data_IF_541730503610
#
_entry.id   IF_541730503610
#
_cell.length_a   1.000
_cell.length_b   1.000
_cell.length_c   1.000
_cell.angle_alpha   90.00
_cell.angle_beta   90.00
_cell.angle_gamma   90.00
#
_symmetry.space_group_name_H-M   'P 1'
#
loop_
_entity.id
_entity.type
_entity.pdbx_description
1 polymer ?
#
# COMPACT_ATOMS: atom_id res chain seq x y z
N UNK A 1 66.47 39.05 80.52
CA UNK A 1 66.77 38.74 78.50
C UNK A 1 66.74 40.18 78.28
N UNK A 2 68.00 41.04 78.11
CA UNK A 2 68.50 41.86 77.34
C UNK A 2 69.66 41.78 76.53
N UNK A 3 70.53 40.64 76.37
CA UNK A 3 71.88 40.27 76.03
C UNK A 3 71.05 39.65 74.92
N UNK A 4 70.31 39.19 74.13
CA UNK A 4 70.29 38.36 73.24
C UNK A 4 69.88 39.16 71.99
N UNK A 5 69.96 40.44 71.57
CA UNK A 5 69.37 41.81 70.69
C UNK A 5 70.56 42.08 69.98
N UNK A 6 71.80 41.72 70.67
CA UNK A 6 73.61 42.56 69.52
C UNK A 6 74.27 41.53 69.03
N UNK A 7 74.02 40.37 68.86
CA UNK A 7 74.74 39.27 68.76
C UNK A 7 74.24 39.46 67.27
N UNK A 8 75.04 39.52 66.27
CA UNK A 8 74.78 39.15 64.97
C UNK A 8 74.43 37.80 64.61
N UNK A 9 73.21 37.34 63.75
CA UNK A 9 72.75 35.94 62.93
C UNK A 9 72.31 34.75 64.81
N UNK A 10 72.52 35.60 65.58
CA UNK A 10 71.58 34.97 66.67
C UNK A 10 70.40 33.89 66.07
N UNK A 11 69.60 34.04 65.50
CA UNK A 11 68.65 33.50 65.20
C UNK A 11 68.87 32.29 63.62
N UNK A 12 69.53 32.05 63.45
CA UNK A 12 70.31 30.70 62.65
C UNK A 12 70.95 29.55 63.57
N UNK A 13 70.66 28.58 62.92
CA UNK A 13 71.00 27.22 63.48
C UNK A 13 72.50 27.30 63.54
N UNK A 14 72.80 27.86 61.77
CA UNK A 14 74.15 27.42 61.22
C UNK A 14 74.75 28.26 61.96
N UNK A 15 74.36 29.59 61.91
CA UNK A 15 75.06 30.63 62.78
C UNK A 15 75.45 30.44 63.92
N UNK A 16 74.54 29.93 64.76
CA UNK A 16 74.64 30.13 66.68
C UNK A 16 75.70 28.73 66.90
N UNK A 17 75.67 27.75 65.64
CA UNK A 17 76.61 26.19 65.78
C UNK A 17 78.36 26.95 65.50
N UNK A 18 78.10 28.11 64.35
CA UNK A 18 79.86 28.31 64.64
C UNK A 18 80.21 28.84 64.87
N UNK A 19 79.24 30.37 65.53
CA UNK A 19 79.53 30.99 66.78
C UNK A 19 80.33 29.97 68.11
N UNK A 20 79.59 29.01 68.32
CA UNK A 20 80.16 28.63 69.64
C UNK A 20 81.29 27.77 69.18
N UNK A 21 81.18 26.37 68.08
CA UNK A 21 82.39 26.37 67.62
C UNK A 21 83.78 27.43 67.77
N UNK A 22 83.63 28.23 66.84
CA UNK A 22 85.03 29.03 67.34
C UNK A 22 85.25 29.69 68.80
N UNK A 23 83.73 29.62 69.35
CA UNK A 23 84.46 30.31 71.12
C UNK A 23 84.84 29.16 71.61
N UNK A 24 84.22 27.75 71.05
CA UNK A 24 85.52 26.68 71.89
C UNK A 24 86.64 26.28 71.51
N UNK A 25 86.58 26.48 70.04
CA UNK A 25 88.00 26.32 70.03
C UNK A 25 88.92 27.31 70.00
N UNK A 26 88.61 28.89 69.88
CA UNK A 26 89.41 29.70 71.06
C UNK A 26 89.47 29.92 72.23
N UNK A 27 88.81 28.76 73.48
CA UNK A 27 88.88 28.73 74.76
C UNK A 27 90.46 27.55 74.90
N UNK A 28 90.22 26.54 73.84
CA UNK A 28 91.06 25.48 74.29
C UNK A 28 92.39 26.06 73.58
N UNK A 29 92.45 26.92 72.56
CA UNK A 29 93.79 27.44 72.24
C UNK A 29 94.55 28.20 73.03
N UNK A 30 93.80 29.28 74.06
CA UNK A 30 93.97 29.73 75.28
C UNK A 30 94.09 28.99 76.64
N UNK A 31 93.27 27.73 76.73
CA UNK A 31 94.20 27.16 77.50
C UNK A 31 95.34 26.03 77.55
N UNK A 32 95.72 26.05 76.21
CA UNK A 32 96.71 25.34 75.41
C UNK A 32 98.11 26.61 75.74
N UNK A 33 97.65 27.85 75.63
CA UNK A 33 98.65 28.99 75.77
C UNK A 33 99.24 29.20 77.31
N UNK A 34 98.12 29.02 78.24
CA UNK A 34 98.31 29.00 79.32
C UNK A 34 99.38 27.92 80.04
N UNK A 35 99.02 26.72 79.85
CA UNK A 35 100.12 25.89 80.10
C UNK A 35 101.29 25.96 79.63
N UNK A 36 101.60 26.45 78.24
CA UNK A 36 102.35 26.88 77.31
C UNK A 36 103.69 27.71 78.23
N UNK A 37 102.69 29.06 78.64
CA UNK A 37 103.27 30.26 79.55
C UNK A 37 103.79 29.73 80.86
N UNK A 38 102.92 29.34 81.41
CA UNK A 38 103.48 28.76 82.54
C UNK A 38 104.86 27.53 83.10
N UNK A 39 104.44 26.90 81.86
CA UNK A 39 105.61 26.00 81.58
C UNK A 39 106.73 27.00 81.33
N UNK A 40 106.72 27.99 80.59
CA UNK A 40 107.99 28.64 80.29
C UNK A 40 108.40 29.70 81.47
N UNK A 41 107.11 29.98 82.12
CA UNK A 41 107.73 30.89 83.44
C UNK A 41 108.69 29.65 84.56
N UNK A 42 108.22 28.92 84.69
CA UNK A 42 109.35 27.34 85.51
C UNK A 42 109.96 27.43 84.92
N UNK A 43 110.67 27.73 83.98
CA UNK A 43 111.87 27.25 83.25
C UNK A 43 112.55 28.89 83.21
N UNK A 44 111.98 29.84 83.89
CA UNK A 44 113.08 31.21 83.54
C UNK A 44 113.66 31.45 85.28
N UNK A 45 114.75 31.13 84.58
CA UNK A 45 115.98 31.45 85.64
C UNK A 45 115.76 32.96 86.54
N UNK A 46 115.15 34.24 85.71
CA UNK A 46 115.01 35.35 85.97
C UNK A 46 113.89 35.74 86.96
N UNK A 47 113.56 35.97 87.68
CA UNK A 47 112.68 35.96 88.72
C UNK A 47 111.58 37.34 87.83
N UNK A 48 111.69 38.32 87.47
CA UNK A 48 111.10 39.38 86.81
C UNK A 48 110.13 38.76 85.79
N UNK A 49 110.71 37.70 84.96
CA UNK A 49 110.52 37.49 83.73
C UNK A 49 109.73 36.19 84.10
N UNK A 50 109.92 35.72 85.07
CA UNK A 50 108.96 34.63 85.99
C UNK A 50 107.37 35.17 85.94
N UNK A 51 107.50 35.99 87.09
CA UNK A 51 106.16 36.46 87.31
C UNK A 51 105.60 37.58 85.92
N UNK A 52 106.31 37.55 85.21
CA UNK A 52 105.50 38.71 83.65
C UNK A 52 105.24 37.18 83.01
N UNK A 53 105.38 35.82 82.58
CA UNK A 53 105.15 34.96 82.13
C UNK A 53 104.05 34.28 83.19
N UNK A 54 103.90 34.00 83.97
CA UNK A 54 102.61 33.81 85.19
C UNK A 54 101.26 35.16 85.16
N UNK A 55 102.00 36.20 84.88
CA UNK A 55 100.55 37.21 84.80
C UNK A 55 100.14 37.25 83.53
N UNK A 56 101.15 36.73 82.77
CA UNK A 56 100.80 36.27 81.27
C UNK A 56 99.70 35.17 80.77
N UNK A 57 100.24 34.07 81.98
CA UNK A 57 99.57 32.61 81.72
C UNK A 57 98.14 32.91 82.26
N UNK A 58 97.82 34.14 83.45
CA UNK A 58 96.73 34.09 83.93
C UNK A 58 95.80 34.80 83.19
N UNK A 59 96.44 35.58 82.34
CA UNK A 59 95.57 36.30 81.84
C UNK A 59 94.90 35.49 80.62
N UNK A 60 95.76 34.69 80.09
CA UNK A 60 95.02 33.71 78.95
C UNK A 60 93.97 32.55 79.76
N UNK A 61 94.02 32.35 81.06
CA UNK A 61 93.32 31.84 81.54
C UNK A 61 91.69 32.51 81.62
N UNK A 62 92.00 33.53 81.94
CA UNK A 62 90.45 34.55 82.13
C UNK A 62 90.19 34.78 80.64
N UNK A 63 90.67 34.75 79.83
CA UNK A 63 90.49 34.80 78.15
C UNK A 63 89.54 33.36 77.98
N UNK A 64 90.63 32.38 78.38
CA UNK A 64 89.84 31.19 78.09
C UNK A 64 88.36 30.66 78.80
N UNK A 65 88.29 31.12 80.33
CA UNK A 65 86.94 31.31 80.89
C UNK A 65 85.85 32.40 80.61
N UNK A 66 86.70 33.47 79.87
CA UNK A 66 85.45 34.29 79.25
C UNK A 66 84.96 34.02 77.85
N UNK A 67 85.84 33.03 77.55
CA UNK A 67 85.20 32.11 75.86
C UNK A 67 84.13 30.95 76.25
N UNK A 68 84.42 30.33 77.38
CA UNK A 68 83.75 29.44 77.74
C UNK A 68 82.25 30.33 78.10
N UNK A 69 82.12 31.15 79.09
CA UNK A 69 81.30 31.91 79.61
C UNK A 69 80.24 32.36 78.61
N UNK A 70 81.24 32.97 77.20
CA UNK A 70 80.87 33.03 75.94
C UNK A 70 79.87 31.91 75.09
N UNK A 71 80.15 31.14 75.08
CA UNK A 71 80.02 30.25 74.90
C UNK A 71 78.92 29.26 74.90
N UNK A 72 78.75 29.27 76.52
CA UNK A 72 77.28 28.57 77.18
C UNK A 72 76.28 29.03 76.60
N UNK A 73 75.58 30.21 76.15
CA UNK A 73 74.61 30.88 75.98
C UNK A 73 74.53 30.31 74.42
N UNK A 74 75.07 30.04 73.71
CA UNK A 74 75.35 29.15 71.88
C UNK A 74 75.40 27.94 72.08
N UNK A 75 75.91 27.11 73.10
CA UNK A 75 75.49 26.05 73.32
C UNK A 75 73.79 26.11 73.70
N UNK A 76 73.36 26.26 74.64
CA UNK A 76 71.51 26.50 74.54
C UNK A 76 70.96 26.52 74.11
N UNK A 77 71.57 27.51 72.85
CA UNK A 77 70.25 27.97 71.92
C UNK A 77 70.38 27.45 70.71
N UNK A 78 71.56 26.24 70.29
CA UNK A 78 71.64 25.21 69.69
C UNK A 78 70.83 24.44 69.57
N UNK A 79 70.95 23.90 70.79
CA UNK A 79 69.98 23.07 71.76
C UNK A 79 68.80 23.31 71.15
N UNK A 80 67.93 24.58 71.75
CA UNK A 80 66.93 25.18 71.44
C UNK A 80 66.43 25.11 69.68
N UNK A 81 67.57 25.48 69.25
CA UNK A 81 66.67 25.72 67.45
C UNK A 81 66.91 24.47 67.14
N UNK A 82 67.68 23.26 67.24
CA UNK A 82 67.56 22.15 66.78
C UNK A 82 66.59 21.48 67.18
N UNK A 83 66.16 21.68 68.20
CA UNK A 83 64.47 20.93 68.72
C UNK A 83 63.56 21.83 68.07
N UNK A 84 63.66 23.31 68.20
CA UNK A 84 62.38 23.84 66.82
C UNK A 84 62.41 23.33 65.53
N UNK A 85 63.86 23.09 64.59
CA UNK A 85 63.86 22.27 63.70
C UNK A 85 63.43 20.84 63.71
N UNK A 86 63.40 20.38 64.45
CA UNK A 86 63.10 18.54 64.24
C UNK A 86 61.95 18.17 64.71
N UNK A 87 61.11 19.13 65.52
CA UNK A 87 59.54 19.43 65.72
C UNK A 87 59.28 20.14 64.73
N UNK A 88 59.38 20.81 64.03
CA UNK A 88 58.99 21.69 62.38
C UNK A 88 59.21 20.63 61.44
N UNK A 89 60.22 19.55 61.07
CA UNK A 89 60.07 18.62 60.61
C UNK A 89 59.27 17.01 60.89
N UNK A 90 59.78 17.23 61.85
CA UNK A 90 58.17 16.05 62.18
C UNK A 90 56.90 16.12 62.04
N UNK A 91 56.43 17.72 62.29
CA UNK A 91 55.10 18.00 62.37
C UNK A 91 55.10 18.00 60.62
N UNK A 92 55.76 18.50 59.44
CA UNK A 92 55.71 18.40 58.25
C UNK A 92 55.31 17.02 57.90
N UNK A 93 56.26 16.46 58.13
CA UNK A 93 56.48 14.61 57.93
C UNK A 93 55.43 14.18 58.31
N UNK A 94 54.52 14.36 59.63
CA UNK A 94 53.21 13.84 59.43
C UNK A 94 52.15 14.49 58.89
N UNK A 95 52.40 15.68 58.20
CA UNK A 95 51.47 16.70 57.33
C UNK A 95 51.71 15.80 55.80
N UNK A 96 52.70 15.35 55.21
CA UNK A 96 52.98 14.69 54.13
C UNK A 96 52.73 13.26 54.28
N UNK A 97 52.75 12.63 55.19
CA UNK A 97 52.22 11.03 55.16
C UNK A 97 50.57 11.62 55.53
N UNK A 98 49.79 12.02 56.02
CA UNK A 98 48.31 12.39 56.04
C UNK A 98 47.81 13.02 54.40
N UNK A 99 48.57 13.71 54.33
CA UNK A 99 48.33 14.08 52.64
C UNK A 99 48.32 12.91 51.67
N UNK A 100 49.37 12.18 51.56
CA UNK A 100 49.55 10.66 50.54
C UNK A 100 48.70 9.90 50.97
N UNK A 101 48.50 9.36 52.35
CA UNK A 101 47.15 8.99 52.86
C UNK A 101 45.91 9.18 52.35
N UNK A 102 45.70 10.21 52.36
CA UNK A 102 44.33 11.16 51.95
C UNK A 102 44.28 11.38 50.43
N UNK A 103 45.30 11.00 49.90
CA UNK A 103 45.58 11.14 48.13
C UNK A 103 45.85 9.59 47.75
N UNK A 104 46.01 9.04 48.40
CA UNK A 104 45.59 7.34 47.98
C UNK A 104 44.59 6.79 48.36
N UNK A 105 43.40 7.49 49.39
CA UNK A 105 42.58 7.36 49.64
C UNK A 105 41.64 7.73 48.29
N UNK A 106 41.68 8.58 48.01
CA UNK A 106 40.43 9.44 46.93
C UNK A 106 41.05 8.55 45.50
N UNK A 107 42.34 8.29 45.24
CA UNK A 107 42.79 7.42 44.16
C UNK A 107 41.90 6.25 44.24
N UNK A 108 41.82 5.72 45.28
CA UNK A 108 41.06 4.42 45.12
C UNK A 108 39.41 4.61 45.51
N UNK A 109 38.80 5.81 45.88
CA UNK A 109 37.78 6.07 45.63
C UNK A 109 37.19 6.37 44.21
N UNK A 110 37.82 7.29 43.14
CA UNK A 110 38.25 7.13 41.62
C UNK A 110 38.37 6.28 41.52
N UNK A 111 38.97 5.21 41.31
CA UNK A 111 39.47 4.08 40.24
C UNK A 111 37.94 3.08 41.32
N UNK A 112 37.35 3.00 42.14
CA UNK A 112 35.91 2.50 42.40
C UNK A 112 34.67 3.20 41.28
N UNK A 113 34.43 4.56 41.06
CA UNK A 113 33.77 5.09 40.54
C UNK A 113 33.51 5.01 39.24
N UNK A 114 35.15 4.97 38.83
CA UNK A 114 34.98 4.36 37.94
C UNK A 114 35.07 3.23 36.97
N UNK A 115 34.98 2.16 37.64
CA UNK A 115 34.74 0.96 37.55
C UNK A 115 33.33 0.68 37.51
N UNK A 116 32.08 1.26 38.42
CA UNK A 116 30.86 1.12 38.27
C UNK A 116 30.55 2.10 37.41
N UNK A 117 31.32 3.26 36.51
CA UNK A 117 30.66 3.81 35.58
C UNK A 117 30.70 3.05 34.75
N UNK A 118 31.69 2.26 34.09
CA UNK A 118 32.34 1.38 33.44
C UNK A 118 31.22 0.23 33.08
N UNK A 119 31.03 -0.63 34.16
CA UNK A 119 29.77 -1.57 34.40
C UNK A 119 27.99 -1.00 34.10
N UNK A 120 27.87 0.44 34.58
CA UNK A 120 26.48 1.09 34.04
C UNK A 120 26.81 1.25 32.48
N UNK A 121 27.88 1.63 31.95
CA UNK A 121 28.27 1.73 30.23
C UNK A 121 27.87 0.30 29.85
N UNK A 122 28.64 -0.76 30.06
CA UNK A 122 28.65 -1.86 30.07
C UNK A 122 26.74 -2.60 29.56
N UNK A 123 26.05 -2.25 31.20
CA UNK A 123 24.30 -2.60 31.31
C UNK A 123 24.00 -1.49 29.91
N UNK A 124 24.29 -0.19 29.66
CA UNK A 124 23.55 0.13 29.25
C UNK A 124 23.99 0.08 27.68
N UNK A 125 24.73 -0.72 27.44
CA UNK A 125 25.30 -0.90 25.52
C UNK A 125 24.33 -2.30 25.55
N UNK A 126 24.48 -3.24 26.45
CA UNK A 126 23.37 -4.58 26.33
C UNK A 126 21.96 -4.39 26.42
N UNK A 127 21.46 -3.41 27.08
CA UNK A 127 20.25 -2.79 27.00
C UNK A 127 19.75 -2.44 25.50
N UNK A 128 20.52 -1.21 25.34
CA UNK A 128 20.37 -0.81 23.57
C UNK A 128 20.60 -1.64 22.51
N UNK A 129 21.53 -2.93 23.02
CA UNK A 129 21.17 -3.67 22.17
C UNK A 129 20.06 -4.83 21.93
N UNK A 130 19.25 -5.16 23.31
CA UNK A 130 18.28 -5.86 23.29
C UNK A 130 17.12 -4.58 22.47
N UNK A 131 17.38 -3.67 22.50
CA UNK A 131 16.08 -3.15 21.99
C UNK A 131 15.89 -2.99 21.23
N UNK A 132 17.35 -2.48 20.19
CA UNK A 132 17.53 -3.03 18.97
C UNK A 132 17.10 -4.11 18.28
N UNK A 133 17.23 -5.20 18.91
CA UNK A 133 17.06 -6.35 18.29
C UNK A 133 15.58 -6.73 18.39
N UNK A 134 14.86 -6.01 19.22
CA UNK A 134 13.46 -6.15 19.58
C UNK A 134 12.70 -5.52 18.64
N UNK A 135 13.32 -4.23 18.41
CA UNK A 135 12.73 -2.98 17.51
C UNK A 135 12.69 -3.93 15.77
N UNK A 136 13.70 -4.39 15.33
CA UNK A 136 14.30 -4.63 14.33
C UNK A 136 13.12 -6.49 14.30
N UNK A 137 12.91 -7.22 15.15
CA UNK A 137 12.14 -8.40 15.54
C UNK A 137 10.56 -7.56 14.60
N UNK A 138 10.06 -6.84 15.45
CA UNK A 138 8.89 -5.74 15.33
C UNK A 138 8.83 -5.37 14.30
N UNK A 139 9.69 -5.03 13.33
CA UNK A 139 10.03 -4.45 11.99
C UNK A 139 9.33 -5.37 10.87
N UNK A 140 10.07 -6.42 11.33
CA UNK A 140 9.99 -7.71 10.35
C UNK A 140 8.98 -8.32 10.71
N UNK A 141 7.97 -8.52 11.86
CA UNK A 141 6.40 -9.35 11.94
C UNK A 141 5.66 -7.93 11.14
N UNK A 142 5.85 -6.83 11.19
CA UNK A 142 4.67 -5.99 10.22
C UNK A 142 5.19 -5.71 9.29
N UNK A 143 6.29 -6.19 8.64
CA UNK A 143 6.35 -6.50 7.40
C UNK A 143 5.53 -8.00 6.95
N UNK A 144 5.97 -8.87 7.37
CA UNK A 144 4.84 -10.10 7.30
C UNK A 144 3.57 -9.37 6.95
N UNK A 145 3.30 -9.17 8.37
CA UNK A 145 1.56 -9.03 8.15
C UNK A 145 0.82 -8.06 7.28
N UNK A 146 2.35 -6.74 6.76
CA UNK A 146 1.67 -5.75 4.91
C UNK A 146 1.47 -6.88 4.33
N UNK A 147 2.39 -7.95 3.78
CA UNK A 147 2.24 -8.95 2.82
C UNK A 147 0.90 -9.76 3.30
N UNK A 148 0.60 -9.93 4.34
CA UNK A 148 -0.38 -10.83 4.68
C UNK A 148 -1.77 -10.02 3.91
N UNK A 149 -1.68 -9.02 4.53
CA UNK A 149 -2.92 -8.30 4.64
C UNK A 149 -3.18 -8.00 3.04
N UNK A 150 -2.08 -7.74 2.22
CA UNK A 150 -1.94 -7.41 0.28
C UNK A 150 -2.56 -8.93 -0.20
N UNK A 151 -2.05 -9.44 0.13
CA UNK A 151 -2.62 -10.96 -0.27
C UNK A 151 -4.18 -11.35 -0.19
N UNK A 152 -4.65 -10.78 0.97
CA UNK A 152 -5.85 -11.20 1.35
C UNK A 152 -7.09 -10.16 0.63
N UNK A 153 -6.59 -9.21 0.70
CA UNK A 153 -7.11 -8.02 -0.26
C UNK A 153 -7.47 -8.60 -1.61
N UNK A 154 -6.33 -8.88 -2.38
CA UNK A 154 -6.53 -9.53 -3.42
C UNK A 154 -7.72 -10.86 -3.38
N UNK A 155 -7.74 -12.02 -2.49
CA UNK A 155 -8.13 -12.84 -2.46
C UNK A 155 -10.04 -12.45 -2.52
N UNK A 156 -10.26 -10.81 -1.65
CA UNK A 156 -11.50 -10.44 -1.87
C UNK A 156 -11.54 -10.09 -2.75
N UNK A 157 -10.88 -9.44 -3.16
CA UNK A 157 -11.11 -8.87 -4.88
C UNK A 157 -11.56 -9.97 -6.19
N UNK A 158 -10.78 -10.79 -5.56
CA UNK A 158 -11.25 -12.30 -6.75
C UNK A 158 -12.67 -12.89 -6.47
N UNK A 159 -12.77 -12.93 -5.17
CA UNK A 159 -14.21 -13.52 -4.51
C UNK A 159 -15.36 -12.16 -4.73
N UNK A 160 -15.31 -11.26 -4.78
CA UNK A 160 -16.28 -10.10 -4.85
C UNK A 160 -16.60 -10.41 -6.79
N UNK A 161 -16.05 -10.46 -7.38
CA UNK A 161 -15.74 -10.48 -8.96
C UNK A 161 -16.63 -11.87 -9.66
N UNK A 162 -16.23 -12.73 -8.37
CA UNK A 162 -17.16 -14.70 -8.74
C UNK A 162 -18.35 -14.25 -8.76
N UNK A 163 -18.45 -13.59 -6.98
CA UNK A 163 -20.29 -13.13 -7.04
C UNK A 163 -20.63 -12.74 -8.08
N UNK A 164 -20.36 -11.26 -8.71
CA UNK A 164 -20.81 -10.52 -9.17
C UNK A 164 -20.80 -11.29 -10.24
N UNK A 165 -20.48 -11.72 -10.84
CA UNK A 165 -20.47 -13.67 -12.12
C UNK A 165 -21.23 -14.06 -11.67
N UNK A 166 -21.41 -14.82 -10.72
CA UNK A 166 -22.54 -15.77 -10.21
C UNK A 166 -23.90 -14.86 -10.09
N UNK A 167 -24.31 -14.03 -9.51
CA UNK A 167 -25.70 -12.98 -9.41
C UNK A 167 -25.79 -12.70 -10.70
N UNK A 168 -24.98 -12.05 -11.46
CA UNK A 168 -25.38 -12.08 -13.23
C UNK A 168 -25.60 -13.15 -14.04
N UNK A 169 -25.38 -14.65 -13.56
CA UNK A 169 -25.46 -15.78 -13.94
C UNK A 169 -26.68 -16.04 -13.67
N UNK A 170 -27.46 -15.67 -12.03
CA UNK A 170 -28.59 -16.21 -11.54
C UNK A 170 -29.61 -15.94 -12.20
N UNK A 171 -29.69 -14.40 -12.27
CA UNK A 171 -30.40 -13.64 -12.59
C UNK A 171 -30.56 -13.24 -14.13
N UNK A 172 -29.85 -13.57 -14.90
CA UNK A 172 -29.96 -14.37 -16.55
C UNK A 172 -30.75 -15.59 -16.42
N UNK A 173 -30.44 -16.61 -15.30
CA UNK A 173 -31.36 -17.99 -15.50
C UNK A 173 -32.20 -17.93 -14.59
N UNK A 174 -32.76 -16.96 -14.01
CA UNK A 174 -34.24 -16.70 -13.44
C UNK A 174 -35.48 -15.96 -14.16
N UNK A 175 -34.33 -14.64 -15.34
CA UNK A 175 -34.88 -14.06 -16.57
C UNK A 175 -35.64 -15.20 -17.38
N UNK A 176 -34.47 -15.92 -18.07
CA UNK A 176 -34.64 -17.15 -19.06
C UNK A 176 -35.16 -18.25 -18.65
N UNK A 177 -35.27 -18.70 -17.62
CA UNK A 177 -36.37 -19.68 -17.12
C UNK A 177 -37.75 -19.43 -16.76
N UNK A 178 -37.88 -18.29 -16.56
CA UNK A 178 -39.64 -17.59 -16.22
C UNK A 178 -40.22 -17.96 -17.14
N UNK A 179 -41.52 -18.78 -16.47
CA UNK A 179 -42.72 -19.18 -18.10
C UNK A 179 -42.98 -17.62 -18.92
N UNK A 180 -43.85 -18.36 -20.33
CA UNK A 180 -43.81 -17.37 -21.08
C UNK A 180 -45.08 -17.16 -21.04
N UNK A 181 -45.25 -15.52 -20.40
CA UNK A 181 -46.45 -15.31 -19.72
C UNK A 181 -46.48 -13.77 -19.65
N UNK A 182 -47.40 -13.06 -20.81
CA UNK A 182 -47.61 -11.71 -21.23
C UNK A 182 -48.43 -11.10 -19.94
N UNK A 183 -47.94 -10.12 -18.95
CA UNK A 183 -48.62 -9.87 -18.03
C UNK A 183 -49.68 -8.95 -18.32
N UNK A 184 -50.89 -8.94 -18.09
CA UNK A 184 -52.19 -8.50 -18.14
C UNK A 184 -52.11 -6.91 -16.75
N UNK A 185 -51.29 -6.36 -17.19
CA UNK A 185 -51.38 -4.75 -16.84
C UNK A 185 -52.17 -3.95 -17.60
N UNK A 186 -52.85 -2.88 -16.71
CA UNK A 186 -53.59 -1.45 -17.11
C UNK A 186 -53.64 -0.33 -16.29
N UNK A 187 -52.72 0.08 -17.44
CA UNK A 187 -52.41 1.73 -16.34
C UNK A 187 -54.00 2.44 -16.48
N UNK A 188 -54.86 2.30 -15.62
CA UNK A 188 -56.53 2.70 -14.96
C UNK A 188 -57.15 2.58 -16.57
N UNK A 189 -57.73 3.60 -16.79
CA UNK A 189 -59.30 2.96 -18.00
C UNK A 189 -58.26 2.85 -19.75
N UNK A 190 -56.93 3.38 -19.86
CA UNK A 190 -56.98 4.23 -20.69
C UNK A 190 -55.48 3.50 -21.43
N UNK A 191 -54.68 2.76 -20.85
CA UNK A 191 -53.67 1.73 -21.65
C UNK A 191 -53.40 0.48 -21.11
N UNK A 192 -53.42 -0.47 -22.00
CA UNK A 192 -52.76 -1.93 -21.41
C UNK A 192 -52.02 -2.72 -22.06
N UNK A 193 -51.50 -3.82 -21.29
CA UNK A 193 -50.38 -4.16 -22.30
C UNK A 193 -50.09 -4.63 -23.76
N UNK A 194 -51.66 -4.94 -24.44
CA UNK A 194 -51.84 -4.91 -25.51
C UNK A 194 -51.74 -4.07 -26.69
N UNK A 195 -51.45 -2.27 -25.76
CA UNK A 195 -51.58 -0.92 -26.44
C UNK A 195 -50.66 -0.68 -27.29
N UNK A 196 -49.42 -1.41 -27.64
CA UNK A 196 -48.29 -1.24 -28.63
C UNK A 196 -49.11 -1.96 -30.10
N UNK A 197 -49.96 -3.06 -29.62
CA UNK A 197 -50.49 -3.29 -31.23
C UNK A 197 -51.81 -3.52 -31.73
N UNK A 198 -52.29 -2.14 -30.75
CA UNK A 198 -53.49 -1.98 -31.63
C UNK A 198 -53.68 -1.04 -32.66
N UNK A 199 -52.40 -0.51 -33.56
CA UNK A 199 -52.37 -0.02 -34.59
C UNK A 199 -52.78 -0.42 -35.61
N UNK A 200 -52.55 -1.86 -35.45
CA UNK A 200 -52.75 -3.04 -36.15
C UNK A 200 -54.03 -3.40 -36.20
N UNK A 201 -54.98 -3.45 -35.45
CA UNK A 201 -55.98 -3.67 -35.41
C UNK A 201 -56.87 -4.12 -36.85
N UNK A 202 -57.64 -5.35 -36.61
CA UNK A 202 -58.01 -6.69 -38.11
C UNK A 202 -57.20 -7.03 -38.26
N UNK A 203 -56.09 -6.89 -38.48
CA UNK A 203 -54.42 -7.72 -38.70
C UNK A 203 -54.88 -9.07 -38.86
N UNK A 204 -54.52 -10.56 -39.64
CA UNK A 204 -55.02 -11.26 -39.79
C UNK A 204 -53.76 -11.83 -39.01
N UNK A 205 -53.91 -13.24 -38.33
CA UNK A 205 -52.86 -13.95 -37.38
C UNK A 205 -53.60 -15.16 -37.42
N UNK A 206 -52.83 -16.18 -37.64
CA UNK A 206 -52.62 -18.26 -37.61
C UNK A 206 -51.71 -18.62 -37.01
N UNK A 207 -52.10 -18.55 -35.71
CA UNK A 207 -51.03 -19.13 -34.42
C UNK A 207 -51.65 -20.67 -34.97
N UNK A 208 -49.88 -21.32 -34.40
CA UNK A 208 -49.47 -22.56 -34.33
C UNK A 208 -48.65 -22.60 -32.97
N UNK A 209 -48.53 -24.02 -32.36
CA UNK A 209 -48.08 -24.69 -31.52
C UNK A 209 -47.86 -25.84 -31.44
N UNK A 210 -46.47 -26.58 -30.57
CA UNK A 210 -45.93 -27.49 -29.81
C UNK A 210 -46.93 -28.13 -28.89
N UNK A 211 -47.51 -29.40 -29.13
CA UNK A 211 -47.93 -29.86 -27.97
C UNK A 211 -47.62 -30.51 -26.51
N UNK A 212 -47.23 -29.32 -25.92
CA UNK A 212 -46.15 -28.93 -24.98
C UNK A 212 -46.98 -27.85 -24.29
N UNK A 213 -46.94 -27.91 -22.92
CA UNK A 213 -47.81 -27.73 -21.53
C UNK A 213 -47.32 -26.06 -21.78
N UNK A 214 -46.13 -25.26 -21.06
CA UNK A 214 -45.35 -23.96 -21.56
C UNK A 214 -45.64 -23.41 -23.04
N UNK A 215 -45.66 -24.15 -23.90
CA UNK A 215 -45.75 -23.56 -25.70
C UNK A 215 -47.24 -23.36 -25.49
N UNK A 216 -48.03 -24.13 -25.20
CA UNK A 216 -49.58 -24.02 -25.47
C UNK A 216 -50.11 -23.03 -24.27
N UNK A 217 -49.45 -22.47 -23.09
CA UNK A 217 -49.81 -21.78 -22.43
C UNK A 217 -48.98 -20.60 -22.52
N UNK A 218 -47.75 -20.33 -23.55
CA UNK A 218 -47.31 -19.10 -24.14
C UNK A 218 -48.37 -18.56 -25.78
N UNK A 219 -48.91 -20.18 -26.06
CA UNK A 219 -49.87 -19.14 -27.49
C UNK A 219 -50.93 -18.82 -27.39
N UNK A 220 -51.78 -19.47 -25.77
CA UNK A 220 -52.56 -18.64 -25.41
C UNK A 220 -52.49 -17.51 -24.51
N UNK A 221 -51.44 -16.93 -24.67
CA UNK A 221 -50.84 -15.58 -24.40
C UNK A 221 -51.11 -14.56 -25.16
N UNK A 222 -50.41 -14.81 -26.24
CA UNK A 222 -50.14 -14.34 -27.14
C UNK A 222 -51.55 -14.11 -27.85
N UNK A 223 -52.49 -15.20 -28.33
CA UNK A 223 -54.34 -15.25 -28.68
C UNK A 223 -54.17 -13.91 -27.94
N UNK A 224 -54.46 -14.45 -26.70
CA UNK A 224 -55.57 -13.25 -25.57
C UNK A 224 -54.71 -11.80 -26.03
N UNK A 225 -54.46 -11.52 -26.15
CA UNK A 225 -53.19 -10.04 -26.18
C UNK A 225 -53.43 -9.82 -28.02
N UNK A 226 -53.34 -10.33 -28.50
CA UNK A 226 -53.77 -10.20 -30.10
C UNK A 226 -55.08 -9.75 -30.06
N UNK A 227 -56.04 -10.56 -28.98
CA UNK A 227 -57.21 -10.63 -29.47
C UNK A 227 -57.52 -9.15 -28.58
N UNK A 228 -57.12 -8.59 -27.91
CA UNK A 228 -57.44 -7.53 -27.05
C UNK A 228 -56.90 -6.38 -27.70
N UNK A 229 -55.99 -6.61 -28.75
CA UNK A 229 -55.60 -5.46 -29.64
C UNK A 229 -55.95 -5.50 -31.02
N UNK A 230 -57.55 -6.19 -30.85
CA UNK A 230 -58.54 -6.01 -32.10
C UNK A 230 -57.71 -6.90 -33.35
N UNK A 231 -56.94 -8.23 -33.08
CA UNK A 231 -56.46 -8.72 -34.16
C UNK A 231 -57.59 -10.08 -34.47
N UNK A 232 -57.46 -10.25 -35.55
CA UNK A 232 -58.21 -11.65 -36.27
C UNK A 232 -57.39 -12.90 -36.03
N UNK A 233 -57.79 -13.43 -35.14
CA UNK A 233 -56.64 -14.49 -35.14
C UNK A 233 -56.96 -15.97 -35.35
N UNK A 234 -56.74 -16.82 -35.21
CA UNK A 234 -57.46 -18.08 -36.16
C UNK A 234 -55.88 -19.33 -35.34
N UNK A 235 -56.57 -20.68 -35.20
CA UNK A 235 -55.59 -21.61 -33.97
C UNK A 235 -55.40 -22.40 -35.15
N UNK A 236 -54.13 -23.34 -35.61
CA UNK A 236 -53.95 -24.37 -35.92
C UNK A 236 -53.83 -25.58 -35.24
N UNK A 237 -54.30 -26.82 -35.59
CA UNK A 237 -53.93 -27.75 -34.55
C UNK A 237 -52.46 -28.16 -34.00
N UNK A 238 -52.21 -28.68 -32.75
CA UNK A 238 -50.94 -28.73 -32.45
C UNK A 238 -50.16 -29.73 -33.80
N UNK A 239 -48.96 -29.31 -33.90
CA UNK A 239 -47.84 -29.85 -34.82
C UNK A 239 -46.33 -29.99 -33.84
N UNK A 240 -45.51 -31.06 -34.09
CA UNK A 240 -44.51 -30.77 -33.12
C UNK A 240 -42.81 -30.29 -33.98
N UNK A 241 -43.44 -30.14 -35.83
CA UNK A 241 -42.66 -29.40 -36.62
C UNK A 241 -42.48 -27.63 -36.21
N UNK A 242 -42.50 -27.58 -35.10
CA UNK A 242 -41.88 -25.88 -34.64
C UNK A 242 -40.52 -26.33 -33.69
N UNK A 243 -40.21 -25.11 -34.27
CA UNK A 243 -38.49 -24.66 -34.19
C UNK A 243 -38.87 -24.01 -32.42
N UNK A 244 -37.95 -24.10 -31.74
CA UNK A 244 -38.13 -23.57 -30.29
C UNK A 244 -38.21 -22.09 -30.08
N UNK A 245 -38.42 -21.34 -29.30
CA UNK A 245 -39.16 -20.07 -29.57
C UNK A 245 -40.48 -19.78 -30.21
N UNK A 246 -40.63 -18.22 -30.13
CA UNK A 246 -41.89 -17.86 -30.90
C UNK A 246 -40.96 -17.64 -32.45
N UNK A 247 -42.19 -18.32 -33.49
CA UNK A 247 -41.39 -18.02 -34.88
C UNK A 247 -42.30 -16.85 -35.71
N UNK A 248 -42.33 -16.05 -36.43
CA UNK A 248 -43.10 -14.96 -36.71
C UNK A 248 -42.84 -14.49 -37.93
N UNK A 249 -43.65 -15.66 -38.62
CA UNK A 249 -43.98 -15.64 -40.24
C UNK A 249 -44.68 -14.54 -41.13
N UNK A 250 -44.25 -13.68 -41.85
CA UNK A 250 -45.06 -12.71 -42.78
C UNK A 250 -45.54 -13.49 -43.55
N UNK A 251 -46.54 -12.85 -44.37
CA UNK A 251 -46.79 -13.27 -46.15
C UNK A 251 -45.64 -12.77 -46.74
N UNK A 252 -45.66 -13.70 -47.62
CA UNK A 252 -44.41 -13.65 -48.77
C UNK A 252 -45.24 -13.81 -50.11
N UNK A 253 -44.63 -12.91 -50.91
CA UNK A 253 -45.94 -12.56 -51.87
C UNK A 253 -45.48 -13.63 -53.18
N UNK A 254 -46.14 -14.62 -54.30
CA UNK A 254 -45.67 -15.26 -54.97
C UNK A 254 -44.65 -14.69 -56.37
N UNK A 255 -43.68 -15.81 -56.33
CA UNK A 255 -42.79 -15.45 -57.46
C UNK A 255 -43.45 -15.75 -59.12
N UNK A 256 -43.17 -14.95 -60.06
CA UNK A 256 -42.98 -15.34 -61.79
C UNK A 256 -44.63 -14.97 -61.64
N UNK A 257 -45.55 -13.78 -61.30
CA UNK A 257 -46.61 -13.49 -61.70
C UNK A 257 -46.50 -12.03 -62.17
N UNK A 258 -47.08 -11.89 -63.49
CA UNK A 258 -47.28 -10.73 -64.45
C UNK A 258 -47.54 -9.44 -63.66
N UNK A 259 -46.79 -8.32 -63.84
CA UNK A 259 -46.81 -7.08 -62.51
C UNK A 259 -48.12 -6.63 -62.91
N UNK A 260 -49.48 -7.38 -62.63
CA UNK A 260 -50.85 -6.88 -62.44
C UNK A 260 -51.39 -6.31 -61.30
N UNK A 261 -52.45 -5.56 -61.13
CA UNK A 261 -52.90 -5.24 -60.00
C UNK A 261 -53.16 -5.97 -58.96
N UNK A 262 -53.23 -6.78 -58.88
CA UNK A 262 -53.43 -8.47 -58.30
C UNK A 262 -51.38 -8.63 -57.56
N UNK A 263 -51.12 -8.58 -58.43
CA UNK A 263 -49.27 -8.80 -57.38
C UNK A 263 -49.19 -7.51 -56.95
N UNK A 264 -49.55 -6.02 -57.19
CA UNK A 264 -49.39 -4.97 -56.51
C UNK A 264 -50.26 -5.00 -54.92
N UNK A 265 -51.01 -5.69 -54.98
CA UNK A 265 -51.72 -6.18 -53.34
C UNK A 265 -50.92 -7.28 -52.71
N UNK A 266 -50.60 -7.99 -53.60
CA UNK A 266 -49.26 -8.99 -52.66
C UNK A 266 -48.37 -8.52 -52.33
N UNK A 267 -47.63 -7.77 -53.08
CA UNK A 267 -46.76 -7.01 -52.74
C UNK A 267 -46.50 -6.06 -51.49
N UNK A 268 -47.69 -5.24 -51.83
CA UNK A 268 -47.83 -4.39 -50.71
C UNK A 268 -49.01 -4.81 -48.91
N UNK A 269 -49.45 -6.55 -49.57
CA UNK A 269 -49.90 -7.44 -48.48
C UNK A 269 -48.33 -7.62 -47.59
N UNK A 270 -47.72 -8.12 -48.62
CA UNK A 270 -46.33 -8.68 -47.84
C UNK A 270 -45.21 -7.37 -47.15
N UNK A 271 -45.20 -6.68 -47.89
CA UNK A 271 -44.65 -4.92 -47.13
C UNK A 271 -45.38 -4.46 -45.40
N UNK A 272 -46.70 -4.74 -46.04
CA UNK A 272 -47.42 -4.58 -44.34
C UNK A 272 -47.05 -5.28 -43.62
N UNK A 273 -47.15 -6.89 -43.88
CA UNK A 273 -47.45 -7.87 -42.67
C UNK A 273 -45.56 -8.08 -42.00
N UNK A 274 -44.87 -7.97 -43.04
CA UNK A 274 -43.14 -8.03 -42.68
C UNK A 274 -43.10 -6.32 -41.15
N UNK A 275 -44.18 -5.35 -41.92
CA UNK A 275 -43.82 -4.59 -40.97
C UNK A 275 -44.74 -4.74 -39.38
N UNK A 276 -45.88 -5.50 -39.54
CA UNK A 276 -46.53 -5.89 -38.62
C UNK A 276 -45.28 -6.85 -37.88
N UNK A 277 -44.54 -7.81 -38.52
CA UNK A 277 -44.42 -8.56 -38.27
C UNK A 277 -43.22 -8.72 -37.20
N UNK A 278 -42.27 -7.50 -37.56
CA UNK A 278 -41.15 -6.96 -37.08
C UNK A 278 -41.75 -6.11 -35.32
N UNK A 279 -42.68 -5.52 -35.57
CA UNK A 279 -43.58 -4.71 -34.77
C UNK A 279 -44.24 -5.77 -33.65
N UNK A 280 -44.62 -6.88 -33.97
CA UNK A 280 -44.80 -8.03 -33.10
C UNK A 280 -43.85 -8.89 -32.26
N UNK A 281 -42.46 -8.77 -33.12
CA UNK A 281 -40.99 -9.80 -32.80
C UNK A 281 -41.08 -8.00 -31.51
N UNK A 282 -40.86 -7.17 -31.97
CA UNK A 282 -40.15 -5.99 -30.84
C UNK A 282 -41.39 -6.32 -29.60
N UNK A 283 -42.36 -6.64 -29.44
CA UNK A 283 -43.73 -6.60 -28.46
C UNK A 283 -42.95 -7.77 -27.74
N UNK A 284 -42.66 -9.19 -28.19
CA UNK A 284 -42.60 -10.23 -27.46
C UNK A 284 -41.21 -10.12 -26.77
N UNK A 285 -40.37 -9.80 -27.84
CA UNK A 285 -38.98 -9.07 -27.13
C UNK A 285 -39.17 -8.45 -25.84
N UNK A 286 -39.76 -7.34 -25.79
CA UNK A 286 -39.72 -6.34 -24.74
C UNK A 286 -40.09 -7.13 -23.37
N UNK A 287 -40.74 -7.98 -23.72
CA UNK A 287 -40.89 -9.29 -22.47
C UNK A 287 -40.28 -10.09 -22.36
N UNK A 288 -38.91 -10.22 -22.53
CA UNK A 288 -37.66 -11.05 -22.90
C UNK A 288 -38.25 -12.54 -23.40
N UNK A 289 -38.99 -12.66 -24.33
CA UNK A 289 -39.63 -13.32 -25.33
C UNK A 289 -38.17 -14.35 -26.43
N UNK A 290 -38.04 -14.86 -26.28
CA UNK A 290 -37.09 -15.83 -27.35
C UNK A 290 -38.17 -15.62 -29.25
N UNK A 291 -38.59 -14.47 -29.33
CA UNK A 291 -39.29 -13.88 -30.42
C UNK A 291 -38.11 -13.63 -31.62
N UNK A 292 -38.27 -14.01 -32.67
CA UNK A 292 -37.56 -14.19 -33.78
C UNK A 292 -38.42 -14.32 -35.47
N UNK A 293 -37.91 -13.28 -36.37
CA UNK A 293 -38.60 -13.37 -37.50
C UNK A 293 -38.39 -14.74 -38.18
N UNK A 294 -39.08 -15.45 -39.32
CA UNK A 294 -39.11 -16.51 -39.63
C UNK A 294 -39.38 -16.38 -41.08
N UNK A 295 -39.74 -17.75 -41.68
CA UNK A 295 -40.30 -17.91 -43.13
C UNK A 295 -41.54 -18.92 -43.21
N UNK A 296 -42.26 -18.75 -43.89
CA UNK A 296 -43.62 -19.32 -43.69
C UNK A 296 -42.82 -20.54 -44.34
N UNK A 297 -42.79 -21.79 -43.96
CA UNK A 297 -42.65 -22.80 -44.50
C UNK A 297 -43.76 -24.53 -43.91
N UNK A 298 -43.75 -24.67 -45.23
CA UNK A 298 -44.31 -25.89 -44.93
C UNK A 298 -43.77 -27.27 -43.98
N UNK A 299 -44.35 -28.29 -43.76
CA UNK A 299 -43.19 -29.78 -43.55
C UNK A 299 -42.62 -30.31 -44.23
N UNK A 300 -42.18 -29.74 -45.73
CA UNK A 300 -41.25 -30.40 -46.21
C UNK A 300 -40.23 -28.78 -45.65
N UNK A 301 -40.14 -27.84 -45.10
CA UNK A 301 -39.45 -26.61 -45.31
C UNK A 301 -39.32 -25.92 -46.34
N UNK A 302 -40.24 -26.16 -47.26
CA UNK A 302 -40.44 -25.25 -48.85
C UNK A 302 -41.05 -24.06 -47.88
N UNK A 303 -41.07 -22.70 -48.98
CA UNK A 303 -41.60 -21.31 -48.49
C UNK A 303 -43.39 -21.48 -49.06
N UNK A 304 -44.29 -21.30 -48.17
CA UNK A 304 -45.51 -20.82 -48.53
C UNK A 304 -45.71 -19.81 -49.30
N UNK A 305 -45.99 -20.22 -50.44
CA UNK A 305 -46.34 -18.61 -51.11
C UNK A 305 -47.79 -18.61 -51.47
N UNK A 306 -48.29 -19.52 -51.25
CA UNK A 306 -49.85 -19.76 -51.90
C UNK A 306 -50.63 -19.13 -50.55
N UNK A 307 -51.50 -17.68 -51.51
CA UNK A 307 -51.88 -16.65 -50.55
C UNK A 307 -53.57 -17.55 -50.12
N UNK A 308 -54.22 -18.81 -50.55
CA UNK A 308 -54.79 -18.94 -49.59
C UNK A 308 -54.53 -19.96 -48.73
N UNK A 309 -53.75 -20.34 -48.74
CA UNK A 309 -52.85 -20.82 -47.47
C UNK A 309 -52.46 -19.85 -46.01
N UNK A 310 -52.10 -18.56 -46.55
CA UNK A 310 -51.82 -17.67 -45.97
C UNK A 310 -51.96 -16.21 -46.68
N UNK A 311 -53.17 -15.73 -46.41
CA UNK A 311 -53.72 -14.29 -47.32
C UNK A 311 -52.99 -13.12 -47.24
N UNK A 312 -52.98 -12.58 -48.27
CA UNK A 312 -51.89 -11.06 -47.94
C UNK A 312 -52.16 -10.59 -47.06
N UNK A 313 -51.46 -9.98 -46.34
CA UNK A 313 -51.14 -9.46 -45.06
C UNK A 313 -51.09 -10.03 -43.57
N UNK A 314 -51.61 -11.05 -44.00
CA UNK A 314 -51.72 -12.01 -42.77
C UNK A 314 -49.99 -12.52 -42.59
N UNK A 315 -50.11 -12.79 -41.21
CA UNK A 315 -49.03 -13.92 -40.59
C UNK A 315 -48.84 -15.17 -39.88
N UNK A 316 -48.52 -15.84 -39.87
CA UNK A 316 -48.35 -17.10 -38.86
C UNK A 316 -47.61 -17.00 -38.00
N UNK A 317 -47.82 -17.08 -36.65
CA UNK A 317 -47.34 -17.19 -35.52
C UNK A 317 -47.08 -18.74 -35.00
N UNK A 318 -45.30 -19.15 -34.92
CA UNK A 318 -45.38 -20.33 -34.34
C UNK A 318 -44.90 -19.94 -33.43
N UNK A 319 -45.11 -20.91 -31.99
CA UNK A 319 -44.89 -21.01 -31.01
C UNK A 319 -44.26 -22.65 -30.46
N UNK A 320 -42.77 -23.15 -30.65
CA UNK A 320 -42.29 -23.71 -30.50
C UNK A 320 -41.84 -24.03 -28.83
N UNK A 321 -41.30 -25.29 -28.68
CA UNK A 321 -40.65 -25.41 -26.94
C UNK A 321 -40.15 -24.23 -26.64
N UNK A 322 -40.19 -24.22 -25.25
CA UNK A 322 -38.97 -23.10 -24.73
C UNK A 322 -37.65 -23.93 -24.99
N UNK A 323 -36.91 -22.95 -25.48
CA UNK A 323 -35.51 -22.74 -26.20
C UNK A 323 -34.68 -23.43 -24.50
N UNK A 324 -33.80 -24.40 -24.67
CA UNK A 324 -33.07 -24.73 -23.37
C UNK A 324 -31.80 -23.50 -22.94
N UNK A 325 -32.32 -23.04 -22.28
CA UNK A 325 -31.36 -21.87 -21.39
C UNK A 325 -30.86 -22.66 -20.61
N UNK A 326 -29.66 -23.43 -20.57
CA UNK A 326 -28.40 -23.76 -20.11
C UNK A 326 -27.65 -22.40 -20.32
N UNK A 327 -27.13 -21.90 -19.29
CA UNK A 327 -25.49 -21.80 -19.34
C UNK A 327 -24.34 -22.23 -19.49
N UNK A 328 -24.45 -23.09 -20.53
CA UNK A 328 -23.31 -23.60 -20.99
C UNK A 328 -22.51 -22.96 -21.10
N UNK A 329 -21.40 -22.52 -20.28
CA UNK A 329 -20.50 -21.81 -20.56
C UNK A 329 -19.39 -23.15 -21.32
N UNK A 330 -19.42 -22.69 -22.65
CA UNK A 330 -18.68 -24.14 -23.39
C UNK A 330 -17.13 -23.86 -23.22
N UNK A 331 -16.52 -25.18 -22.52
CA UNK A 331 -14.99 -25.07 -22.45
C UNK A 331 -14.44 -24.27 -23.46
N UNK A 332 -13.70 -23.00 -23.23
CA UNK A 332 -12.76 -21.85 -23.98
C UNK A 332 -14.07 -20.66 -24.12
N UNK A 333 -14.99 -20.75 -23.52
CA UNK A 333 -15.86 -19.59 -23.93
C UNK A 333 -14.96 -18.19 -23.23
N UNK A 334 -14.28 -17.88 -22.35
CA UNK A 334 -13.41 -16.89 -22.50
C UNK A 334 -12.56 -16.69 -23.35
N UNK A 335 -11.98 -17.67 -24.16
CA UNK A 335 -11.17 -17.68 -25.41
C UNK A 335 -12.23 -17.53 -26.22
N UNK A 336 -13.08 -17.64 -26.78
CA UNK A 336 -14.14 -17.40 -28.04
C UNK A 336 -14.73 -16.08 -27.90
N UNK A 337 -15.09 -15.68 -26.30
CA UNK A 337 -15.32 -14.48 -26.25
C UNK A 337 -14.40 -13.23 -26.69
N UNK A 338 -13.15 -13.39 -26.03
CA UNK A 338 -12.21 -12.82 -26.13
C UNK A 338 -11.49 -12.73 -27.93
N UNK A 339 -11.86 -13.70 -28.44
CA UNK A 339 -11.60 -13.68 -30.23
C UNK A 339 -12.96 -13.34 -30.30
N UNK A 340 -14.02 -13.21 -30.26
CA UNK A 340 -14.85 -12.36 -30.66
C UNK A 340 -15.03 -11.13 -30.41
N UNK A 341 -14.24 -10.36 -29.21
CA UNK A 341 -13.98 -8.68 -28.96
C UNK A 341 -13.42 -8.61 -30.06
N UNK A 342 -12.58 -9.05 -30.66
CA UNK A 342 -10.87 -8.42 -31.18
C UNK A 342 -11.65 -8.95 -32.85
N UNK A 343 -12.50 -9.63 -32.94
CA UNK A 343 -12.90 -10.04 -34.24
C UNK A 343 -13.55 -9.05 -34.67
N UNK A 344 -14.82 -8.10 -33.64
CA UNK A 344 -15.12 -7.65 -33.73
C UNK A 344 -14.63 -5.84 -33.68
N UNK A 345 -14.05 -5.47 -33.00
CA UNK A 345 -12.88 -4.59 -33.27
C UNK A 345 -12.26 -4.74 -34.29
N UNK A 346 -11.85 -5.41 -34.84
CA UNK A 346 -11.05 -5.41 -36.28
C UNK A 346 -12.13 -5.52 -37.39
N UNK A 347 -13.60 -6.05 -37.08
CA UNK A 347 -14.62 -5.55 -38.39
C UNK A 347 -14.60 -3.96 -38.13
N UNK A 348 -15.12 -3.58 -36.93
CA UNK A 348 -15.62 -2.16 -37.29
C UNK A 348 -14.80 -1.16 -37.60
N UNK A 349 -12.88 -1.27 -37.30
CA UNK A 349 -12.10 -0.90 -37.81
C UNK A 349 -12.41 -0.65 -39.69
N UNK A 350 -11.94 -1.75 -39.97
CA UNK A 350 -12.23 -2.12 -41.40
C UNK A 350 -13.28 -1.01 -42.01
N UNK A 351 -14.59 -1.85 -41.40
CA UNK A 351 -15.95 -0.88 -41.53
C UNK A 351 -16.10 0.84 -41.73
N UNK A 352 -15.15 0.92 -40.83
CA UNK A 352 -15.08 2.68 -40.67
C UNK A 352 -13.60 3.51 -41.57
N UNK A 353 -12.95 2.20 -41.87
CA UNK A 353 -12.03 2.40 -42.98
C UNK A 353 -12.56 2.39 -44.27
N UNK A 354 -13.70 1.68 -44.52
CA UNK A 354 -14.35 1.77 -45.74
C UNK A 354 -15.06 2.87 -46.05
N UNK A 355 -16.06 3.33 -45.20
CA UNK A 355 -16.79 4.18 -44.99
C UNK A 355 -16.19 5.58 -45.35
N UNK A 356 -15.40 6.24 -44.65
CA UNK A 356 -14.15 6.63 -45.49
C UNK A 356 -13.61 6.61 -46.84
N UNK A 357 -13.49 5.93 -47.07
CA UNK A 357 -12.84 5.54 -48.42
C UNK A 357 -14.30 5.55 -49.43
N UNK A 358 -15.24 5.28 -49.32
CA UNK A 358 -16.48 5.59 -50.01
C UNK A 358 -17.07 6.43 -49.84
N UNK A 359 -16.77 7.72 -49.01
CA UNK A 359 -17.35 8.80 -48.41
C UNK A 359 -16.29 9.80 -49.03
N UNK A 360 -15.36 9.23 -49.83
CA UNK A 360 -14.09 10.32 -50.03
C UNK A 360 -14.63 9.99 -51.54
N UNK A 361 -14.61 9.20 -52.29
CA UNK A 361 -15.43 8.71 -53.51
C UNK A 361 -16.64 9.24 -53.86
N UNK A 362 -17.39 9.16 -53.23
CA UNK A 362 -18.94 9.54 -53.31
C UNK A 362 -19.17 11.07 -53.78
N UNK A 363 -18.24 11.82 -52.59
CA UNK A 363 -17.46 13.49 -52.34
C UNK A 363 -17.44 13.78 -53.80
N UNK A 364 -16.61 12.93 -54.94
CA UNK A 364 -16.10 13.17 -55.94
C UNK A 364 -16.97 12.89 -57.07
N UNK A 365 -17.60 12.14 -57.25
CA UNK A 365 -18.84 11.83 -57.89
C UNK A 365 -20.29 12.82 -57.94
N UNK A 366 -20.47 12.66 -56.99
CA UNK A 366 -22.39 13.41 -56.44
C UNK A 366 -22.14 14.57 -56.14
N UNK A 367 -23.68 15.46 -56.29
CA UNK A 367 -23.42 16.66 -56.14
C UNK A 367 -23.85 16.70 -54.83
N UNK A 368 -23.65 18.08 -53.87
CA UNK A 368 -24.16 18.02 -52.11
C UNK A 368 -25.43 18.01 -52.18
N UNK A 369 -26.60 17.92 -53.06
CA UNK A 369 -27.96 17.27 -52.50
C UNK A 369 -27.60 15.89 -52.55
N UNK A 370 -26.96 15.15 -53.30
CA UNK A 370 -27.02 13.66 -53.50
C UNK A 370 -26.24 13.04 -52.19
N UNK A 371 -25.38 14.35 -51.96
CA UNK A 371 -24.30 13.39 -51.12
C UNK A 371 -25.05 13.23 -49.75
N UNK A 372 -25.91 14.68 -49.72
CA UNK A 372 -26.87 14.73 -48.23
C UNK A 372 -27.59 13.76 -47.64
N UNK A 373 -28.33 13.51 -49.21
CA UNK A 373 -29.86 12.30 -49.06
C UNK A 373 -28.72 10.78 -48.84
N UNK A 374 -27.38 10.86 -49.64
CA UNK A 374 -27.01 9.45 -49.25
C UNK A 374 -26.65 9.26 -47.80
N UNK A 375 -26.49 10.54 -46.79
CA UNK A 375 -25.95 9.98 -45.73
C UNK A 375 -27.08 9.85 -44.89
N UNK A 376 -28.10 10.68 -44.99
CA UNK A 376 -29.34 10.51 -44.59
C UNK A 376 -29.92 8.95 -44.52
N UNK A 377 -29.91 8.50 -45.57
CA UNK A 377 -29.94 7.02 -45.67
C UNK A 377 -28.87 6.11 -45.55
N UNK A 378 -27.98 6.36 -44.93
CA UNK A 378 -26.81 5.50 -44.37
C UNK A 378 -27.29 5.67 -42.92
N UNK A 379 -27.65 6.97 -42.17
CA UNK A 379 -27.94 7.27 -40.60
C UNK A 379 -29.22 6.74 -40.62
N UNK A 380 -30.09 5.83 -41.27
CA UNK A 380 -31.58 5.46 -41.09
C UNK A 380 -30.95 3.62 -41.47
N UNK A 381 -29.74 3.50 -42.62
CA UNK A 381 -29.72 2.03 -42.17
C UNK A 381 -28.72 1.96 -41.08
N UNK A 382 -28.20 2.49 -40.79
CA UNK A 382 -27.52 2.42 -39.27
C UNK A 382 -28.14 2.26 -38.38
N UNK A 383 -29.22 3.06 -37.63
CA UNK A 383 -30.51 3.15 -36.42
C UNK A 383 -31.15 1.34 -37.03
N UNK A 384 -31.45 1.23 -38.39
CA UNK A 384 -31.88 -0.20 -39.14
C UNK A 384 -31.07 -1.16 -38.19
N UNK A 385 -29.66 -1.30 -38.23
CA UNK A 385 -29.07 -2.02 -38.04
C UNK A 385 -28.88 -2.38 -36.61
N UNK A 386 -28.93 -0.95 -35.69
CA UNK A 386 -28.32 -1.06 -33.98
C UNK A 386 -29.67 -1.16 -33.52
N UNK A 387 -30.94 -1.31 -34.26
CA UNK A 387 -32.35 -2.18 -33.59
C UNK A 387 -31.91 -3.42 -33.90
N UNK A 388 -31.60 -3.69 -35.03
CA UNK A 388 -31.70 -5.24 -35.43
C UNK A 388 -30.60 -5.83 -34.29
N UNK A 389 -29.31 -5.68 -34.49
CA UNK A 389 -28.61 -5.89 -33.26
C UNK A 389 -28.95 -6.06 -31.90
N UNK A 390 -29.91 -4.91 -31.47
CA UNK A 390 -30.55 -5.13 -30.29
C UNK A 390 -31.36 -5.89 -30.13
N UNK A 391 -32.35 -5.99 -31.23
CA UNK A 391 -33.42 -7.29 -31.45
C UNK A 391 -33.02 -8.39 -30.88
N UNK A 392 -31.79 -8.95 -31.18
CA UNK A 392 -30.87 -10.18 -31.40
C UNK A 392 -30.25 -10.28 -30.41
N UNK A 393 -29.94 -9.15 -29.92
CA UNK A 393 -28.38 -9.48 -28.51
C UNK A 393 -29.13 -9.61 -27.15
N UNK A 394 -30.73 -9.81 -26.62
CA UNK A 394 -30.84 -10.28 -25.36
C UNK A 394 -30.62 -10.98 -24.52
N UNK A 395 -30.73 -10.86 -23.06
CA UNK A 395 -30.21 -11.81 -21.85
C UNK A 395 -30.02 -12.81 -22.04
N UNK A 396 -31.37 -13.35 -22.88
CA UNK A 396 -31.82 -15.17 -23.19
C UNK A 396 -31.47 -15.26 -24.52
N UNK A 397 -29.98 -15.23 -25.27
CA UNK A 397 -30.32 -15.95 -26.84
C UNK A 397 -30.15 -17.98 -26.63
N UNK A 398 -31.04 -18.12 -27.81
CA UNK A 398 -30.70 -19.51 -27.87
C UNK A 398 -29.63 -19.75 -28.55
N UNK A 399 -29.29 -21.28 -27.52
CA UNK A 399 -28.30 -22.18 -28.27
C UNK A 399 -28.54 -22.36 -29.58
N UNK A 400 -27.72 -21.47 -30.39
CA UNK A 400 -27.02 -21.44 -31.68
C UNK A 400 -26.84 -23.19 -32.06
N UNK A 401 -27.84 -23.64 -32.72
CA UNK A 401 -27.50 -24.87 -33.08
C UNK A 401 -26.24 -25.20 -33.30
N UNK A 402 -25.50 -26.34 -33.53
CA UNK A 402 -23.76 -26.45 -34.09
C UNK A 402 -24.50 -26.94 -35.24
N UNK A 403 -25.44 -26.88 -36.45
CA UNK A 403 -25.29 -27.63 -37.38
C UNK A 403 -24.62 -26.57 -38.49
N UNK A 404 -23.93 -26.95 -39.58
CA UNK A 404 -23.32 -26.73 -40.49
C UNK A 404 -23.77 -25.54 -41.14
N UNK A 405 -23.06 -24.12 -40.75
CA UNK A 405 -23.48 -22.98 -41.83
C UNK A 405 -23.87 -23.50 -43.18
N UNK A 406 -25.18 -23.60 -44.09
CA UNK A 406 -25.17 -24.17 -45.00
C UNK A 406 -24.57 -22.62 -46.24
N UNK A 407 -23.84 -22.66 -46.80
CA UNK A 407 -22.92 -21.55 -47.63
C UNK A 407 -24.02 -20.71 -48.45
#
# INVERSE_FOLDING_TARGET
>A
MHFATMIPNWNSLESVRHAHSDLEAAALVFFALLVFFDVLAHFSEDKNRERLLEKVGLCFFAIAVFAEIAAYPYGQRNDTLSEQIIGSLDTKAKDAFTNASNASTKAGDAANTADRANRAADHAETASGNAVGKSSTALREVSDLNRELVNEQSQLEAVEKKRTELETSLISMEICSAPRVLPNWSLGNKETSADPLKPFAGQQAILGYVNEAEAKRAASNIFGTLKNAGWNVSVLPPTDAIKDGVEIQPFVAPLGQPMTQEWESFRQGALHSEAVADALVDFLQSYNWQAKRGWPTDERGQLIRDPKVLPPGAMRIMVGLYPAVMLVVPPGAKDIAAALAQFKEQSEQQRQKMEKENDEKLSKQLTPEQIEQHRAFREQMKKEEELWQKRYSGPCQPLTPMGPYFP
#
